data_IF_526242541058
#
_entry.id   IF_526242541058
#
_cell.length_a   1.000
_cell.length_b   1.000
_cell.length_c   1.000
_cell.angle_alpha   90.00
_cell.angle_beta   90.00
_cell.angle_gamma   90.00
#
_symmetry.space_group_name_H-M   'P 1'
#
loop_
_entity.id
_entity.type
_entity.pdbx_description
1 polymer ?
#
# COMPACT_ATOMS: atom_id res chain seq x y z
N UNK A 1 2.06 21.12 18.16
CA UNK A 1 3.45 20.10 18.66
C UNK A 1 3.69 18.97 17.48
N UNK A 2 4.87 18.74 17.08
CA UNK A 2 5.07 17.51 16.41
C UNK A 2 4.61 16.57 17.39
N UNK A 3 3.68 15.69 17.20
CA UNK A 3 3.30 14.33 17.52
C UNK A 3 4.54 13.20 17.16
N UNK A 4 5.24 12.52 18.02
CA UNK A 4 5.53 10.98 17.72
C UNK A 4 4.08 10.06 17.84
N UNK A 5 3.93 9.22 16.98
CA UNK A 5 3.27 8.40 17.46
C UNK A 5 3.64 6.71 17.24
N UNK A 6 3.25 5.59 17.33
CA UNK A 6 3.93 4.16 16.85
C UNK A 6 3.05 3.66 16.22
N UNK A 7 2.94 2.94 14.87
CA UNK A 7 3.10 2.25 13.84
C UNK A 7 1.88 0.84 14.82
N UNK A 8 0.64 0.74 14.09
CA UNK A 8 0.47 -0.68 14.76
C UNK A 8 1.33 -1.99 14.57
N UNK A 9 1.36 -2.75 15.77
CA UNK A 9 1.86 -4.03 15.72
C UNK A 9 3.60 -3.89 16.22
N UNK A 10 3.97 -3.30 14.81
CA UNK A 10 5.38 -3.11 15.40
C UNK A 10 6.06 -2.03 16.31
N UNK A 11 5.35 -1.07 16.92
CA UNK A 11 5.32 -0.37 17.87
C UNK A 11 6.59 0.82 17.39
N UNK A 12 6.88 0.80 16.10
CA UNK A 12 8.02 1.76 15.61
C UNK A 12 7.40 2.96 15.63
N UNK A 13 8.37 3.87 16.19
CA UNK A 13 8.17 5.30 16.32
C UNK A 13 8.03 5.66 15.22
N UNK A 14 7.12 6.90 14.45
CA UNK A 14 7.05 7.72 13.66
C UNK A 14 6.89 9.05 13.48
N UNK A 15 7.28 10.12 12.78
CA UNK A 15 6.68 11.32 12.39
C UNK A 15 5.12 11.37 12.60
N UNK A 16 4.57 12.32 12.60
CA UNK A 16 3.26 12.63 12.84
C UNK A 16 2.72 13.66 12.32
N UNK A 17 3.04 14.98 11.62
CA UNK A 17 2.81 16.40 11.60
C UNK A 17 1.44 16.93 10.86
N UNK A 18 1.22 15.83 9.54
CA UNK A 18 0.46 15.93 8.58
C UNK A 18 -0.89 15.13 9.34
N UNK A 19 -2.29 16.02 8.73
CA UNK A 19 -3.50 15.14 9.52
C UNK A 19 -3.46 14.48 8.61
N UNK A 20 -4.04 13.20 8.91
CA UNK A 20 -4.40 11.51 8.06
C UNK A 20 -5.72 11.88 7.50
N UNK A 21 -6.61 12.42 8.14
CA UNK A 21 -7.87 12.86 7.55
C UNK A 21 -7.95 13.99 6.14
N UNK A 22 -6.90 14.92 6.37
CA UNK A 22 -6.54 15.74 5.52
C UNK A 22 -5.90 14.75 4.16
N UNK A 23 -5.31 13.74 4.37
CA UNK A 23 -4.28 13.26 3.57
C UNK A 23 -5.05 12.29 2.47
N UNK A 24 -6.19 11.38 3.58
CA UNK A 24 -7.11 10.37 3.27
C UNK A 24 -8.25 10.87 2.22
N UNK A 25 -8.63 12.53 2.21
CA UNK A 25 -9.31 13.17 1.82
C UNK A 25 -8.29 13.63 0.13
N UNK A 26 -7.45 14.09 0.37
CA UNK A 26 -6.74 14.47 -0.66
C UNK A 26 -6.77 12.77 -1.65
N UNK A 27 -5.55 11.50 -1.24
CA UNK A 27 -6.29 10.27 -1.91
C UNK A 27 -7.37 9.98 -3.05
N UNK A 28 -8.42 10.14 -1.75
CA UNK A 28 -9.70 9.92 -2.27
C UNK A 28 -9.87 10.66 -3.64
N UNK A 29 -9.87 11.97 -3.79
CA UNK A 29 -10.01 13.30 -5.04
C UNK A 29 -9.00 12.73 -6.02
N UNK A 30 -7.86 12.07 -5.34
CA UNK A 30 -6.48 11.56 -6.72
C UNK A 30 -7.12 10.58 -7.43
N UNK A 31 -7.99 9.45 -6.11
CA UNK A 31 -8.34 8.26 -7.14
C UNK A 31 -9.22 8.55 -7.86
N UNK A 32 -10.94 9.26 -7.91
CA UNK A 32 -11.18 9.91 -8.91
C UNK A 32 -10.83 9.97 -10.07
N UNK A 33 -9.98 11.10 -10.23
CA UNK A 33 -9.14 11.31 -10.67
C UNK A 33 -8.34 10.49 -11.60
N UNK A 34 -8.02 9.23 -11.05
CA UNK A 34 -7.29 8.34 -11.63
C UNK A 34 -8.23 7.26 -12.58
N UNK A 35 -9.92 7.21 -11.85
CA UNK A 35 -10.73 6.04 -12.44
C UNK A 35 -11.00 7.26 -14.09
N UNK A 36 -11.09 8.48 -14.07
CA UNK A 36 -11.41 8.88 -15.23
C UNK A 36 -10.81 9.07 -16.17
N UNK A 37 -8.99 8.95 -15.96
CA UNK A 37 -8.22 8.78 -17.00
C UNK A 37 -7.74 7.52 -16.85
N UNK A 38 -7.82 6.21 -16.36
CA UNK A 38 -7.28 5.11 -16.62
C UNK A 38 -8.30 3.95 -17.31
N UNK A 39 -7.68 3.39 -18.27
CA UNK A 39 -9.17 2.34 -18.96
C UNK A 39 -8.94 1.62 -17.34
N UNK A 40 -10.49 0.97 -17.38
CA UNK A 40 -10.96 0.39 -16.00
C UNK A 40 -10.43 -0.88 -17.16
N UNK A 41 -10.13 -2.40 -15.94
CA UNK A 41 -10.20 -3.58 -17.09
C UNK A 41 -11.69 -4.21 -17.17
N UNK A 42 -11.87 -4.62 -18.29
CA UNK A 42 -13.15 -5.88 -18.53
C UNK A 42 -13.42 -7.02 -17.27
N UNK A 43 -12.33 -7.10 -17.25
CA UNK A 43 -12.05 -8.50 -16.43
C UNK A 43 -12.57 -8.41 -14.98
N UNK A 44 -13.71 -8.78 -14.91
CA UNK A 44 -14.93 -8.70 -14.01
C UNK A 44 -14.54 -9.76 -12.89
N UNK A 45 -14.04 -11.24 -13.34
CA UNK A 45 -13.22 -12.25 -12.41
C UNK A 45 -12.27 -11.82 -11.76
N UNK A 46 -11.35 -11.19 -12.04
CA UNK A 46 -10.16 -10.27 -11.46
C UNK A 46 -10.15 -9.59 -10.46
N UNK A 47 -11.59 -8.58 -11.12
CA UNK A 47 -11.56 -7.41 -10.24
C UNK A 47 -12.64 -8.41 -8.75
N UNK A 48 -13.25 -8.96 -9.22
CA UNK A 48 -13.77 -9.78 -8.11
C UNK A 48 -13.24 -10.62 -6.86
N UNK A 49 -12.30 -11.06 -7.75
CA UNK A 49 -10.82 -11.65 -6.91
C UNK A 49 -9.81 -10.54 -5.99
N UNK A 50 -9.71 -9.69 -6.93
CA UNK A 50 -9.13 -8.48 -5.43
C UNK A 50 -10.10 -8.11 -4.83
N UNK A 51 -11.31 -7.67 -4.89
CA UNK A 51 -12.49 -7.06 -3.66
C UNK A 51 -12.77 -8.44 -2.83
N UNK A 52 -12.77 -9.30 -2.86
CA UNK A 52 -13.00 -10.53 -2.14
C UNK A 52 -11.60 -10.47 -1.02
N UNK A 53 -10.11 -10.77 -1.65
CA UNK A 53 -8.87 -10.45 -1.17
C UNK A 53 -9.06 -9.00 0.21
N UNK A 54 -9.64 -7.98 -0.80
CA UNK A 54 -9.23 -6.95 0.17
C UNK A 54 -10.21 -6.98 1.02
N UNK A 55 -11.36 -7.53 1.37
CA UNK A 55 -12.71 -7.77 1.96
C UNK A 55 -12.55 -8.40 3.10
N UNK A 56 -11.74 -9.82 2.58
CA UNK A 56 -11.28 -10.72 3.67
C UNK A 56 -10.12 -9.72 4.94
N UNK A 57 -9.20 -8.88 4.33
CA UNK A 57 -7.88 -8.45 4.79
C UNK A 57 -8.37 -7.31 5.73
N UNK A 58 -9.37 -6.65 5.10
CA UNK A 58 -10.10 -5.67 5.66
C UNK A 58 -10.95 -6.43 7.00
N UNK A 59 -11.67 -6.91 7.14
CA UNK A 59 -12.33 -8.02 8.03
C UNK A 59 -11.43 -8.47 9.28
N UNK A 60 -10.12 -9.21 8.74
CA UNK A 60 -9.76 -9.78 9.66
C UNK A 60 -8.87 -8.85 10.06
N UNK A 61 -8.22 -7.69 9.79
CA UNK A 61 -7.55 -6.28 10.06
C UNK A 61 -7.96 -5.75 11.55
N UNK A 62 -9.71 -5.67 11.17
CA UNK A 62 -10.61 -5.02 12.61
C UNK A 62 -10.39 -5.73 13.73
N UNK A 63 -10.84 -7.58 12.80
CA UNK A 63 -10.94 -8.23 14.23
C UNK A 63 -10.25 -8.63 14.62
N UNK A 64 -8.69 -8.41 14.54
CA UNK A 64 -7.45 -8.63 15.15
C UNK A 64 -7.47 -7.46 15.79
N UNK A 65 -7.62 -6.56 15.52
CA UNK A 65 -7.17 -4.92 16.39
C UNK A 65 -8.80 -5.00 17.49
N UNK A 66 -9.76 -5.41 17.07
CA UNK A 66 -10.64 -5.66 18.13
C UNK A 66 -10.41 -6.92 19.17
N UNK A 67 -9.88 -8.25 19.15
CA UNK A 67 -9.15 -8.88 19.69
C UNK A 67 -8.27 -8.69 20.65
N UNK A 68 -7.59 -7.58 20.32
CA UNK A 68 -6.10 -7.32 21.06
C UNK A 68 -6.53 -5.73 22.09
N UNK A 69 -7.65 -5.27 21.45
CA UNK A 69 -8.08 -4.61 22.74
C UNK A 69 -7.34 -2.72 22.46
N UNK A 70 -7.51 -2.65 20.65
CA UNK A 70 -6.59 -1.66 20.42
C UNK A 70 -7.67 -1.12 19.52
N UNK A 71 -7.88 0.12 19.15
CA UNK A 71 -8.28 0.85 18.18
C UNK A 71 -8.10 0.55 16.76
N UNK A 72 -9.21 -0.06 15.86
CA UNK A 72 -8.66 -0.05 14.33
C UNK A 72 -8.05 1.13 13.62
N UNK A 73 -6.74 0.51 13.40
CA UNK A 73 -5.97 1.68 12.26
C UNK A 73 -6.60 1.80 11.13
N UNK A 74 -8.14 1.21 10.99
CA UNK A 74 -8.12 1.33 9.58
C UNK A 74 -9.69 2.08 9.66
N UNK A 75 -10.33 1.94 10.74
CA UNK A 75 -11.76 2.50 10.98
C UNK A 75 -12.37 3.71 10.49
N UNK A 76 -11.43 4.48 9.91
CA UNK A 76 -11.46 5.96 9.16
C UNK A 76 -11.39 5.61 7.39
N UNK A 77 -10.88 4.41 7.34
CA UNK A 77 -10.80 3.97 5.74
C UNK A 77 -12.19 4.00 5.21
N UNK A 78 -12.19 3.97 3.90
CA UNK A 78 -12.97 4.26 2.38
C UNK A 78 -12.84 3.16 1.79
N UNK A 79 -13.13 2.23 1.87
CA UNK A 79 -11.85 0.88 0.94
C UNK A 79 -12.51 1.03 -0.38
N UNK A 80 -12.15 1.26 -1.22
CA UNK A 80 -12.22 0.75 -2.98
C UNK A 80 -11.30 0.19 -3.50
N UNK A 81 -11.40 -0.78 -4.32
CA UNK A 81 -10.21 -1.27 -5.08
C UNK A 81 -11.43 -1.21 -6.88
N UNK A 82 -9.63 -1.14 -7.63
CA UNK A 82 -10.24 -0.94 -9.31
C UNK A 82 -8.78 -2.20 -9.71
N UNK A 83 -9.03 -2.49 -10.96
CA UNK A 83 -8.25 -2.74 -11.56
C UNK A 83 -8.06 -2.38 -13.09
N UNK A 84 -6.68 -2.19 -12.86
CA UNK A 84 -6.43 -0.87 -14.22
C UNK A 84 -5.57 -1.82 -15.35
N UNK A 85 -6.57 -1.59 -16.46
CA UNK A 85 -5.98 -2.46 -18.02
C UNK A 85 -4.84 -1.45 -18.42
N UNK A 86 -3.56 -2.20 -17.88
CA UNK A 86 -2.02 -1.89 -18.45
C UNK A 86 -1.37 -3.04 -17.93
N UNK A 87 -1.06 -4.23 -19.29
CA UNK A 87 -0.83 -5.25 -19.18
C UNK A 87 1.20 -4.87 -19.18
N UNK A 88 1.72 -4.06 -19.54
CA UNK A 88 3.24 -2.78 -19.25
C UNK A 88 3.16 -3.15 -17.71
N UNK A 89 2.24 -2.34 -17.38
CA UNK A 89 2.71 -1.78 -15.93
C UNK A 89 2.39 -3.07 -14.78
N UNK A 90 3.72 -3.39 -14.22
CA UNK A 90 3.73 -4.17 -12.91
C UNK A 90 3.61 -3.31 -12.10
N UNK A 91 2.68 -3.38 -11.29
CA UNK A 91 1.97 -2.25 -10.09
C UNK A 91 0.72 -2.67 -9.67
N UNK A 92 0.76 -2.03 -8.08
CA UNK A 92 0.07 -2.00 -7.84
C UNK A 92 0.20 -0.98 -6.51
N UNK A 93 -0.79 -0.56 -5.82
CA UNK A 93 -0.73 0.68 -5.16
C UNK A 93 -1.52 0.93 -4.33
N UNK A 94 -1.61 1.23 -2.50
CA UNK A 94 -2.93 1.37 -1.46
C UNK A 94 -2.71 2.80 -1.16
N UNK A 95 -3.49 3.49 -1.53
CA UNK A 95 -3.51 5.14 -0.82
C UNK A 95 -4.08 5.02 0.29
N UNK A 96 -3.55 6.44 1.49
CA UNK A 96 -4.24 6.50 2.36
C UNK A 96 -5.79 6.43 2.58
N UNK A 97 -6.23 5.95 3.29
CA UNK A 97 -7.39 6.01 3.63
C UNK A 97 -8.24 4.86 2.51
N UNK A 98 -7.45 3.49 2.03
CA UNK A 98 -8.34 2.44 1.50
C UNK A 98 -8.57 2.46 -0.12
N UNK A 99 -8.01 3.63 -0.61
CA UNK A 99 -7.94 3.31 -2.03
C UNK A 99 -7.01 2.45 -2.90
N UNK A 100 -7.24 1.09 -3.44
CA UNK A 100 -6.63 0.52 -3.81
C UNK A 100 -6.79 0.23 -5.54
N UNK A 101 -5.77 0.34 -6.12
CA UNK A 101 -5.11 -0.49 -7.56
C UNK A 101 -4.69 -1.29 -7.37
N UNK A 102 -4.71 -2.44 -8.64
CA UNK A 102 -3.90 -3.01 -9.00
C UNK A 102 -3.77 -3.23 -10.95
N UNK A 103 -2.63 -3.06 -11.40
CA UNK A 103 -2.33 -3.08 -12.54
C UNK A 103 -2.59 -4.66 -13.39
N UNK A 104 -3.33 -4.71 -14.23
CA UNK A 104 -3.23 -6.12 -14.73
C UNK A 104 -1.83 -6.66 -15.59
N UNK A 105 -0.47 -6.16 -15.43
CA UNK A 105 0.51 -6.23 -15.90
C UNK A 105 1.04 -7.20 -14.46
N UNK A 106 0.82 -6.83 -12.88
CA UNK A 106 1.38 -7.50 -11.89
C UNK A 106 0.92 -8.93 -11.96
N UNK A 107 -0.07 -9.06 -12.56
CA UNK A 107 -0.88 -10.67 -12.67
C UNK A 107 0.18 -12.08 -12.97
N UNK A 108 1.22 -11.34 -14.19
CA UNK A 108 1.80 -12.40 -14.36
C UNK A 108 2.84 -12.54 -13.23
N UNK A 109 3.54 -11.71 -12.16
CA UNK A 109 4.05 -12.08 -11.30
C UNK A 109 3.38 -13.17 -9.95
N UNK A 110 1.70 -12.34 -9.57
CA UNK A 110 1.48 -13.12 -8.67
C UNK A 110 0.55 -14.47 -9.23
N UNK A 111 0.14 -14.69 -10.04
CA UNK A 111 0.02 -15.99 -10.98
C UNK A 111 -1.37 -16.45 -10.30
N UNK A 112 -1.09 -16.61 -8.91
CA UNK A 112 -2.49 -17.24 -7.79
C UNK A 112 -3.09 -16.09 -7.30
N UNK A 113 -4.21 -16.42 -6.51
CA UNK A 113 -4.56 -15.80 -5.57
C UNK A 113 -3.88 -15.09 -4.34
N UNK A 114 -3.10 -16.41 -3.83
CA UNK A 114 -2.49 -16.23 -2.60
C UNK A 114 -1.30 -15.05 -2.60
N UNK A 115 -0.70 -14.85 -4.26
CA UNK A 115 0.23 -14.34 -5.08
C UNK A 115 -0.06 -12.63 -4.87
N UNK A 116 -1.67 -13.13 -5.41
CA UNK A 116 -2.12 -11.43 -5.36
C UNK A 116 -2.41 -10.71 -3.54
N UNK A 117 -2.88 -11.89 -3.15
CA UNK A 117 -3.60 -11.36 -1.75
C UNK A 117 -1.89 -10.91 -1.41
N UNK A 118 -0.63 -11.44 -1.57
CA UNK A 118 0.66 -11.02 -1.11
C UNK A 118 1.31 -9.78 -1.53
N UNK A 119 0.79 -9.35 -2.46
CA UNK A 119 0.92 -8.29 -3.27
C UNK A 119 -0.11 -7.16 -2.39
N UNK A 120 -1.40 -7.31 -2.42
CA UNK A 120 -2.82 -6.43 -1.61
C UNK A 120 -1.86 -6.49 -0.32
N UNK A 121 -1.97 -7.69 0.67
CA UNK A 121 -1.19 -7.13 1.41
C UNK A 121 0.02 -6.70 2.18
N UNK A 122 0.95 -6.29 1.37
CA UNK A 122 1.94 -5.45 1.43
C UNK A 122 1.55 -4.12 0.86
N UNK A 123 0.71 -3.73 0.27
CA UNK A 123 0.27 -2.37 0.12
C UNK A 123 -0.89 -1.66 0.71
N UNK A 124 -1.71 -2.89 1.47
CA UNK A 124 -2.14 -2.25 2.59
C UNK A 124 -1.65 -2.01 3.78
N UNK A 125 -0.32 -3.06 3.91
CA UNK A 125 0.33 -2.85 5.28
C UNK A 125 0.67 -1.48 5.15
N UNK A 126 1.21 -0.84 3.79
CA UNK A 126 2.29 0.59 3.56
C UNK A 126 0.44 1.83 4.42
N UNK A 127 -0.77 1.38 4.12
CA UNK A 127 -1.73 2.64 4.34
C UNK A 127 -1.85 2.13 5.65
N UNK A 128 -1.66 1.19 6.30
CA UNK A 128 -1.98 0.46 7.99
C UNK A 128 -0.67 1.44 8.83
N UNK A 129 0.16 1.14 8.48
CA UNK A 129 1.60 1.87 9.01
C UNK A 129 1.45 2.85 8.65
N UNK A 130 0.79 3.47 7.97
CA UNK A 130 0.62 5.55 8.20
C UNK A 130 1.67 5.66 6.92
N UNK A 131 2.18 4.68 6.50
CA UNK A 131 4.06 5.06 5.86
C UNK A 131 3.97 6.72 4.99
N UNK A 132 2.80 6.70 4.11
CA UNK A 132 2.91 8.33 3.52
C UNK A 132 2.23 9.06 4.21
N UNK A 133 1.74 9.24 5.54
CA UNK A 133 1.29 10.51 6.53
C UNK A 133 2.62 10.38 7.26
N UNK A 134 3.80 9.70 7.66
CA UNK A 134 4.78 9.73 7.78
C UNK A 134 5.86 10.51 6.48
N UNK A 135 5.85 10.09 5.67
CA UNK A 135 6.84 10.52 4.40
C UNK A 135 5.79 11.91 4.12
N UNK A 136 5.11 12.15 4.38
CA UNK A 136 4.55 13.77 4.25
C UNK A 136 5.50 14.40 5.49
N UNK A 137 5.10 14.17 6.57
CA UNK A 137 5.37 14.59 7.85
C UNK A 137 6.54 14.98 7.62
N UNK A 138 7.55 13.78 7.08
CA UNK A 138 9.37 14.62 7.60
C UNK A 138 9.64 15.02 5.81
N UNK A 139 8.93 15.74 4.95
CA UNK A 139 9.30 16.44 3.99
C UNK A 139 8.55 17.73 4.01
N UNK A 140 7.19 17.73 4.97
CA UNK A 140 7.39 19.05 5.38
C UNK A 140 8.14 19.83 6.35
N UNK A 141 8.59 18.47 7.49
CA UNK A 141 10.05 19.15 8.65
C UNK A 141 10.76 19.42 7.72
N UNK A 142 11.85 18.90 6.60
CA UNK A 142 12.31 19.47 5.67
C UNK A 142 12.11 20.09 4.54
N UNK A 143 11.20 21.09 4.63
CA UNK A 143 10.86 21.95 3.46
C UNK A 143 11.57 21.45 1.85
N UNK A 144 11.33 20.07 1.95
CA UNK A 144 11.40 19.23 0.56
C UNK A 144 10.85 19.04 -0.49
N UNK A 145 9.43 19.24 0.25
CA UNK A 145 8.20 19.17 -0.85
C UNK A 145 7.32 19.75 -0.79
N UNK A 146 7.64 21.06 -1.70
CA UNK A 146 6.92 22.56 -1.83
C UNK A 146 5.17 21.96 -1.94
N UNK A 147 5.05 21.26 -2.72
CA UNK A 147 3.76 20.58 -3.26
C UNK A 147 2.75 20.12 -1.79
N UNK A 148 3.57 19.03 -1.53
CA UNK A 148 3.19 18.69 0.20
C UNK A 148 2.78 20.07 1.45
N UNK A 149 3.61 20.58 1.26
CA UNK A 149 4.10 21.48 1.96
C UNK A 149 2.11 22.49 1.96
N UNK A 150 2.13 23.37 0.69
CA UNK A 150 1.35 24.27 0.05
C UNK A 150 -0.20 22.83 0.85
N UNK A 151 -0.31 21.54 0.75
CA UNK A 151 -1.61 20.89 0.67
C UNK A 151 -1.96 21.27 2.30
N UNK A 152 -0.96 20.83 3.21
CA UNK A 152 -1.06 20.79 4.24
C UNK A 152 -0.90 22.53 5.09
N UNK A 153 -0.34 23.65 4.33
CA UNK A 153 0.10 24.31 5.46
C UNK A 153 -1.50 25.62 4.94
N UNK A 154 -2.39 25.44 4.49
CA UNK A 154 -3.56 25.88 3.77
C UNK A 154 -3.84 26.83 2.48
N UNK A 155 -2.66 26.37 1.78
CA UNK A 155 -1.99 27.52 0.64
C UNK A 155 -3.44 27.37 -0.16
N UNK A 156 -4.45 28.25 -0.37
CA UNK A 156 -5.51 27.97 -1.44
C UNK A 156 -5.33 27.23 -2.88
N UNK A 157 -6.59 27.20 -3.05
CA UNK A 157 -6.71 25.67 -3.97
C UNK A 157 -5.90 26.27 -5.51
N UNK A 158 -5.27 27.05 -5.54
CA UNK A 158 -4.00 27.56 -6.92
C UNK A 158 -3.70 26.16 -7.45
N UNK A 159 -3.92 24.91 -7.00
CA UNK A 159 -3.38 23.70 -7.18
C UNK A 159 -4.15 23.09 -7.94
N UNK A 160 -5.64 23.12 -7.99
CA UNK A 160 -6.58 22.13 -8.04
C UNK A 160 -6.58 22.25 -9.58
N UNK A 161 -6.05 23.37 -10.38
CA UNK A 161 -5.85 23.74 -11.51
C UNK A 161 -4.63 23.28 -12.49
N UNK A 162 -3.09 22.82 -11.46
CA UNK A 162 -2.11 22.00 -11.91
C UNK A 162 -2.42 20.98 -12.03
N UNK A 163 -3.16 20.24 -11.54
CA UNK A 163 -4.09 18.91 -11.42
C UNK A 163 -4.56 18.22 -13.26
N UNK A 164 -4.72 19.25 -13.78
CA UNK A 164 -5.44 19.73 -14.94
C UNK A 164 -4.10 19.03 -16.32
N UNK A 165 -4.47 17.93 -16.76
CA UNK A 165 -3.44 17.28 -17.68
C UNK A 165 -2.15 16.34 -16.95
N UNK A 166 -2.36 16.52 -15.77
CA UNK A 166 -1.55 15.28 -15.57
C UNK A 166 -1.71 14.40 -15.71
N UNK A 167 -0.69 13.29 -15.99
CA UNK A 167 -0.69 11.63 -16.05
C UNK A 167 -0.78 11.04 -14.55
N UNK A 168 -1.23 9.85 -14.48
CA UNK A 168 -1.60 8.87 -12.95
C UNK A 168 -0.23 9.02 -12.23
N UNK A 169 0.80 8.86 -12.60
CA UNK A 169 2.57 9.21 -12.02
C UNK A 169 2.17 10.32 -11.86
N UNK A 170 2.11 11.51 -12.17
CA UNK A 170 1.97 12.79 -11.33
C UNK A 170 1.13 12.87 -10.67
N UNK A 171 -0.31 12.68 -10.65
CA UNK A 171 -1.08 12.30 -9.59
C UNK A 171 -0.99 11.27 -8.25
N UNK A 172 -0.17 10.73 -8.21
CA UNK A 172 0.29 9.64 -7.19
C UNK A 172 1.56 10.09 -6.76
N UNK A 173 2.18 11.08 -7.20
CA UNK A 173 3.47 11.56 -6.47
C UNK A 173 3.09 13.19 -5.57
N UNK A 174 1.50 13.41 -6.15
CA UNK A 174 1.27 14.84 -5.04
C UNK A 174 0.85 14.26 -3.64
N UNK A 175 0.36 12.55 -3.56
CA UNK A 175 0.62 12.08 -2.40
C UNK A 175 1.59 11.26 -1.68
N UNK A 176 2.79 11.20 -2.66
CA UNK A 176 4.29 10.81 -2.31
C UNK A 176 4.13 9.21 -2.57
N UNK A 177 3.09 8.66 -3.42
CA UNK A 177 3.11 7.44 -3.77
C UNK A 177 4.57 6.76 -4.51
N UNK A 178 5.19 7.91 -6.12
CA UNK A 178 5.59 7.10 -6.58
C UNK A 178 7.58 7.22 -5.98
N UNK A 179 6.96 8.12 -5.15
CA UNK A 179 8.79 8.47 -4.19
C UNK A 179 8.69 7.14 -3.57
N UNK A 180 10.71 6.23 -3.84
CA UNK A 180 10.51 4.95 -3.33
C UNK A 180 10.20 4.74 -1.29
N UNK A 181 9.48 4.04 -0.86
CA UNK A 181 9.71 3.64 1.07
C UNK A 181 11.30 3.88 1.28
N UNK A 182 11.04 4.19 2.08
CA UNK A 182 12.98 3.73 2.95
C UNK A 182 13.25 2.17 3.37
N UNK A 183 14.08 1.48 3.51
CA UNK A 183 14.03 0.41 3.28
C UNK A 183 13.44 -0.09 5.33
N UNK A 184 13.72 0.70 6.37
CA UNK A 184 12.66 0.40 7.33
C UNK A 184 10.78 0.55 7.25
N UNK A 185 10.47 0.90 6.31
CA UNK A 185 8.95 1.13 5.75
C UNK A 185 8.60 -0.18 5.01
N UNK A 186 9.83 -0.29 4.12
CA UNK A 186 9.82 -1.78 3.65
C UNK A 186 9.29 -2.98 3.98
N UNK A 187 10.45 -3.14 4.78
CA UNK A 187 10.96 -4.20 5.61
C UNK A 187 9.70 -4.20 7.05
N UNK A 188 8.81 -3.02 7.19
CA UNK A 188 7.99 -3.17 8.15
C UNK A 188 6.33 -3.58 7.49
N UNK A 189 6.57 -3.14 5.71
CA UNK A 189 4.83 -3.31 5.10
C UNK A 189 5.50 -5.11 4.62
N UNK A 190 6.44 -5.48 4.75
CA UNK A 190 6.68 -6.66 4.33
C UNK A 190 6.44 -7.97 5.42
N UNK A 191 6.45 -7.40 6.81
CA UNK A 191 6.24 -8.00 8.18
C UNK A 191 4.85 -7.89 8.17
N UNK A 192 4.48 -6.65 8.42
CA UNK A 192 2.71 -6.53 8.39
C UNK A 192 1.51 -7.07 7.56
N UNK A 193 2.30 -7.09 6.00
CA UNK A 193 1.59 -7.66 5.11
C UNK A 193 1.42 -9.18 4.98
N UNK A 194 2.68 -9.86 5.82
CA UNK A 194 2.34 -11.57 6.17
C UNK A 194 1.47 -11.46 7.12
N UNK A 195 1.09 -10.96 7.73
CA UNK A 195 0.46 -11.07 8.93
C UNK A 195 -1.31 -11.15 8.62
N UNK A 196 -1.11 -9.61 7.64
CA UNK A 196 -2.62 -9.16 7.51
C UNK A 196 -2.73 -10.80 6.19
N UNK A 197 -2.00 -11.13 5.27
CA UNK A 197 -2.11 -11.82 4.99
C UNK A 197 -2.68 -13.18 5.43
N UNK A 198 -1.95 -13.77 6.34
CA UNK A 198 -2.03 -14.96 7.63
C UNK A 198 -3.47 -14.95 8.16
N UNK A 199 -3.94 -13.67 8.58
CA UNK A 199 -4.93 -13.62 9.44
C UNK A 199 -6.13 -13.71 8.50
N UNK A 200 -5.99 -13.40 7.35
CA UNK A 200 -7.11 -13.51 6.08
C UNK A 200 -7.24 -14.85 5.65
N UNK A 201 -5.94 -15.82 5.90
CA UNK A 201 -6.13 -17.25 5.54
C UNK A 201 -5.63 -17.57 4.23
N UNK A 202 -4.50 -16.52 3.55
CA UNK A 202 -3.78 -16.87 2.17
C UNK A 202 -2.63 -17.52 3.07
N UNK A 203 -1.66 -17.91 1.97
CA UNK A 203 -0.34 -18.89 2.23
C UNK A 203 0.25 -17.55 1.92
N UNK A 204 1.01 -17.20 2.98
CA UNK A 204 2.09 -16.34 3.14
C UNK A 204 3.36 -16.67 2.13
N UNK A 205 3.88 -17.80 2.24
CA UNK A 205 4.73 -18.35 1.35
C UNK A 205 5.09 -17.73 -0.06
N UNK A 206 3.81 -17.29 -0.72
CA UNK A 206 3.80 -16.94 -1.62
C UNK A 206 4.50 -15.10 -1.72
N UNK A 207 4.61 -14.60 -0.71
CA UNK A 207 5.45 -13.29 0.08
C UNK A 207 7.01 -13.60 -0.55
N UNK A 208 7.54 -14.42 -0.68
CA UNK A 208 8.42 -14.69 -1.19
C UNK A 208 9.00 -14.99 -2.61
N UNK A 209 8.07 -15.86 -3.18
CA UNK A 209 7.57 -16.49 -4.44
C UNK A 209 7.89 -15.16 -5.19
N UNK A 210 7.28 -14.05 -4.67
CA UNK A 210 6.40 -12.64 -5.66
C UNK A 210 7.78 -12.19 -5.71
N UNK A 211 8.88 -11.91 -4.88
CA UNK A 211 10.09 -11.33 -5.00
C UNK A 211 10.89 -12.11 -6.22
N UNK A 212 11.23 -13.14 -5.87
CA UNK A 212 12.00 -13.98 -6.92
C UNK A 212 11.59 -13.88 -8.10
N UNK A 213 9.82 -14.11 -8.45
CA UNK A 213 8.87 -13.76 -10.25
C UNK A 213 9.55 -12.60 -10.68
N UNK A 214 9.59 -11.28 -10.04
CA UNK A 214 9.80 -10.47 -9.67
C UNK A 214 11.34 -9.89 -10.59
N UNK A 215 11.88 -10.66 -9.56
CA UNK A 215 13.60 -10.39 -9.81
C UNK A 215 13.70 -11.42 -11.29
N UNK A 216 13.43 -12.10 -11.87
CA UNK A 216 12.97 -12.71 -12.53
C UNK A 216 12.66 -12.84 -13.94
N UNK A 217 11.31 -11.90 -13.65
CA UNK A 217 10.93 -10.99 -15.27
C UNK A 217 11.67 -9.24 -15.89
N UNK A 218 12.57 -9.11 -14.39
CA UNK A 218 13.47 -7.97 -14.96
C UNK A 218 14.48 -8.36 -15.62
N UNK A 219 15.06 -9.52 -15.96
CA UNK A 219 16.43 -9.47 -16.54
C UNK A 219 16.92 -8.97 -17.65
N UNK A 220 17.86 -8.34 -16.69
CA UNK A 220 18.46 -7.19 -18.04
C UNK A 220 17.70 -5.54 -18.38
N UNK A 221 16.58 -5.40 -18.22
CA UNK A 221 15.38 -4.64 -18.05
C UNK A 221 15.56 -3.24 -17.19
N UNK A 222 14.73 -2.28 -16.84
CA UNK A 222 14.53 -1.49 -15.99
C UNK A 222 13.46 -2.05 -15.20
N UNK A 223 13.51 -1.68 -13.74
CA UNK A 223 12.92 -2.38 -13.17
C UNK A 223 11.70 -2.18 -13.25
N UNK A 224 10.77 -3.10 -13.24
CA UNK A 224 8.98 -2.99 -13.24
C UNK A 224 8.56 -1.88 -12.01
N UNK A 225 7.64 -1.00 -12.42
CA UNK A 225 7.66 0.44 -11.47
C UNK A 225 6.98 -0.30 -10.25
N UNK A 226 7.00 -1.35 -9.71
CA UNK A 226 6.80 -1.74 -8.23
C UNK A 226 7.74 -1.73 -7.63
N UNK A 227 8.97 -2.34 -8.15
CA UNK A 227 10.20 -2.59 -7.65
C UNK A 227 11.15 -1.12 -7.57
N UNK A 228 10.46 -0.17 -8.46
CA UNK A 228 11.20 0.94 -8.10
C UNK A 228 10.54 1.97 -7.24
N UNK A 229 9.54 1.56 -6.70
CA UNK A 229 8.83 2.17 -5.59
C UNK A 229 8.70 1.83 -4.23
N UNK A 230 9.23 0.23 -4.44
CA UNK A 230 9.55 -0.67 -3.67
C UNK A 230 10.80 -1.26 -3.73
N UNK A 231 12.04 -0.79 -3.55
CA UNK A 231 13.48 -1.43 -3.77
C UNK A 231 13.45 -2.83 -2.71
N UNK A 232 13.87 -4.02 -4.00
CA UNK A 232 13.69 -4.85 -3.58
C UNK A 232 15.36 -5.55 -2.97
N UNK A 233 16.03 -6.36 -1.61
CA UNK A 233 17.52 -6.33 -1.71
C UNK A 233 17.28 -7.66 -1.01
N UNK A 234 18.53 -8.24 -0.92
CA UNK A 234 18.42 -9.49 -0.88
C UNK A 234 18.37 -10.15 0.60
N UNK A 235 18.49 -8.93 1.43
CA UNK A 235 18.03 -8.72 2.89
C UNK A 235 16.70 -8.77 3.13
N UNK A 236 15.86 -8.46 2.27
CA UNK A 236 14.15 -8.49 2.07
C UNK A 236 13.85 -10.21 2.02
N UNK A 237 13.96 -10.68 0.99
CA UNK A 237 13.72 -12.08 1.28
C UNK A 237 14.12 -12.64 2.23
N UNK A 238 15.30 -12.51 2.40
CA UNK A 238 16.06 -13.34 3.78
C UNK A 238 14.76 -13.27 5.01
N UNK A 239 14.64 -12.12 5.33
CA UNK A 239 13.95 -11.14 6.48
C UNK A 239 12.81 -11.74 6.46
N UNK A 240 12.16 -12.08 5.36
CA UNK A 240 10.80 -12.54 5.21
C UNK A 240 10.75 -13.62 5.37
N UNK A 241 11.82 -14.92 4.99
CA UNK A 241 12.06 -16.16 5.22
C UNK A 241 12.20 -16.91 6.88
N UNK A 242 12.95 -15.81 7.60
CA UNK A 242 13.46 -15.48 8.71
C UNK A 242 11.86 -15.58 9.79
N UNK A 243 11.45 -14.92 9.12
CA UNK A 243 9.74 -13.89 10.33
C UNK A 243 8.66 -15.59 9.91
N UNK A 244 8.93 -16.05 8.48
CA UNK A 244 7.84 -16.72 8.03
C UNK A 244 6.84 -17.55 9.23
N UNK A 245 8.02 -18.43 10.13
CA UNK A 245 7.42 -19.61 10.84
C UNK A 245 6.41 -19.04 11.96
N UNK A 246 7.32 -17.33 12.73
CA UNK A 246 6.78 -16.69 13.88
C UNK A 246 5.33 -15.76 13.22
N UNK A 247 5.18 -15.64 11.78
CA UNK A 247 3.84 -15.49 11.62
C UNK A 247 3.00 -15.83 11.48
N UNK A 248 3.57 -17.66 10.86
CA UNK A 248 2.33 -18.60 10.65
C UNK A 248 1.75 -19.15 12.31
N UNK A 249 2.77 -19.27 12.95
CA UNK A 249 2.23 -19.51 14.27
C UNK A 249 1.23 -18.46 15.03
N UNK A 250 2.19 -16.97 15.26
CA UNK A 250 1.45 -16.10 15.97
C UNK A 250 0.59 -15.10 15.28
N UNK A 251 0.32 -15.17 14.15
CA UNK A 251 -0.97 -14.76 13.61
C UNK A 251 -1.81 -15.70 12.45
N UNK A 252 -2.40 -17.25 13.56
CA UNK A 252 -2.92 -17.77 12.63
C UNK A 252 -4.82 -16.89 11.76
N UNK A 253 -5.07 -18.03 10.90
CA UNK A 253 -6.48 -17.15 10.52
C UNK A 253 -7.43 -16.81 10.89
N UNK A 254 -7.80 -15.70 11.19
CA UNK A 254 -9.11 -15.61 12.20
C UNK A 254 -10.60 -15.82 11.61
N UNK A 255 -10.89 -16.16 12.22
CA UNK A 255 -12.45 -17.02 11.65
C UNK A 255 -13.41 -15.53 12.21
N UNK A 256 -14.02 -15.36 10.40
CA UNK A 256 -14.64 -13.87 10.69
C UNK A 256 -15.54 -14.88 10.48
N UNK A 257 -16.83 -14.51 11.49
CA UNK A 257 -18.48 -15.22 11.54
C UNK A 257 -19.24 -14.62 10.63
#
# INVERSE_FOLDING_TARGET
>A
MPSCTTTPITERKQLKIVSEAKLNARAAQIYEKIKEKEKLSDDIKTLNEIKEIGKKMEDSISAYFNNVGVEDPTINFDWEYILIDKKKVRNAWCMPGGKIAVYTGILEATKNTNGLAAVMGHEIAHAVAKHSVERASRSVLLNTGTQLIDIFSGGKLSQVNRTTGMNTVGLLSQIGLMNPFNRKQESEADYLGMIFSSLSGYDIRETVKIWERMKKLNKGKAPPEFMSTHPSSENRIKNLNDKMNEVILEYPPIKIS
#
